data_IF_250090428395
#
_entry.id   IF_250090428395
#
_cell.length_a   1.000
_cell.length_b   1.000
_cell.length_c   1.000
_cell.angle_alpha   90.00
_cell.angle_beta   90.00
_cell.angle_gamma   90.00
#
_symmetry.space_group_name_H-M   'P 1'
#
loop_
_entity.id
_entity.type
_entity.pdbx_description
1 polymer ?
#
# COMPACT_ATOMS: atom_id res chain seq x y z
N UNK A 1 -10.70 -7.03 -26.31
CA UNK A 1 -10.96 -6.57 -25.10
C UNK A 1 -10.87 -5.17 -25.72
N UNK A 2 -11.46 -4.11 -25.83
CA UNK A 2 -11.54 -2.61 -25.37
C UNK A 2 -10.09 -2.11 -25.21
N UNK A 3 -9.98 -1.23 -26.09
CA UNK A 3 -8.70 -0.76 -25.58
C UNK A 3 -8.49 0.29 -24.51
N UNK A 4 -9.93 0.67 -23.71
CA UNK A 4 -10.36 1.06 -22.73
C UNK A 4 -9.63 0.23 -21.15
N UNK A 5 -9.32 -0.84 -21.43
CA UNK A 5 -8.79 -2.00 -20.50
C UNK A 5 -7.40 -1.81 -19.84
N UNK A 6 -6.74 -2.13 -21.79
CA UNK A 6 -5.47 -1.53 -22.02
C UNK A 6 -5.22 -0.35 -20.86
N UNK A 7 -5.56 0.75 -21.02
CA UNK A 7 -5.71 2.23 -20.30
C UNK A 7 -6.12 2.24 -19.18
N UNK A 8 -6.98 1.45 -18.36
CA UNK A 8 -7.37 1.36 -16.98
C UNK A 8 -5.89 0.32 -16.25
N UNK A 9 -5.58 -0.69 -17.21
CA UNK A 9 -4.31 -1.26 -16.50
C UNK A 9 -3.51 -0.67 -15.83
N UNK A 10 -3.04 0.46 -17.16
CA UNK A 10 -2.02 1.30 -17.08
C UNK A 10 -1.80 2.07 -16.08
N UNK A 11 -3.44 2.99 -16.02
CA UNK A 11 -3.79 3.71 -15.13
C UNK A 11 -3.56 3.48 -13.18
N UNK A 12 -3.84 2.31 -13.13
CA UNK A 12 -3.77 1.75 -12.00
C UNK A 12 -2.11 1.49 -11.80
N UNK A 13 -1.12 1.04 -12.97
CA UNK A 13 0.07 0.63 -12.56
C UNK A 13 0.70 2.43 -12.32
N UNK A 14 0.23 2.99 -13.04
CA UNK A 14 0.99 4.67 -12.91
C UNK A 14 0.54 5.00 -11.28
N UNK A 15 -0.52 4.72 -10.90
CA UNK A 15 -1.30 5.05 -9.49
C UNK A 15 -0.17 4.58 -8.47
N UNK A 16 -0.17 3.31 -8.62
CA UNK A 16 0.70 2.57 -7.15
C UNK A 16 2.18 2.61 -7.63
N UNK A 17 2.97 2.76 -8.85
CA UNK A 17 4.24 3.64 -9.05
C UNK A 17 4.29 5.15 -8.48
N UNK A 18 3.32 5.65 -8.67
CA UNK A 18 3.64 7.28 -8.21
C UNK A 18 3.18 7.40 -6.64
N UNK A 19 2.23 6.07 -5.92
CA UNK A 19 2.57 6.10 -4.15
C UNK A 19 3.58 5.46 -3.85
N UNK A 20 3.77 4.57 -4.89
CA UNK A 20 5.38 4.21 -4.43
C UNK A 20 6.27 5.02 -4.39
N UNK A 21 6.83 5.91 -4.46
CA UNK A 21 7.29 6.79 -5.29
C UNK A 21 8.01 8.29 -4.12
N UNK A 22 6.55 8.47 -3.57
CA UNK A 22 6.05 9.13 -2.74
C UNK A 22 6.19 8.68 -1.33
N UNK A 23 6.19 7.09 -1.31
CA UNK A 23 6.67 6.37 0.13
C UNK A 23 8.17 6.18 -0.30
N UNK A 24 8.21 5.79 -1.08
CA UNK A 24 10.00 6.25 -0.68
C UNK A 24 10.58 7.76 -0.46
N UNK A 25 9.62 8.62 -0.84
CA UNK A 25 10.57 9.86 -1.05
C UNK A 25 10.60 10.04 0.72
N UNK A 26 9.46 9.66 1.44
CA UNK A 26 9.54 9.58 3.13
C UNK A 26 10.71 8.85 3.71
N UNK A 27 11.62 8.40 3.38
CA UNK A 27 12.85 7.32 4.42
C UNK A 27 13.38 8.68 4.35
N UNK A 28 13.46 8.49 5.83
CA UNK A 28 14.29 9.65 6.54
C UNK A 28 13.92 10.78 6.73
N UNK A 29 12.78 11.18 6.35
CA UNK A 29 11.64 12.38 6.36
C UNK A 29 11.82 12.23 7.84
N UNK A 30 10.98 13.79 8.64
CA UNK A 30 10.78 13.97 9.75
C UNK A 30 10.11 12.63 10.29
N UNK A 31 9.99 11.99 11.19
CA UNK A 31 8.47 11.07 11.38
C UNK A 31 7.22 12.01 12.43
N UNK A 32 7.69 12.76 13.18
CA UNK A 32 7.12 13.70 13.51
C UNK A 32 5.73 14.32 12.76
N UNK A 33 5.97 14.42 11.07
CA UNK A 33 5.33 15.39 10.67
C UNK A 33 4.81 14.50 9.40
N UNK A 34 5.16 12.79 9.39
CA UNK A 34 4.94 12.31 8.19
C UNK A 34 4.57 10.70 8.91
N UNK A 35 3.59 10.46 8.46
CA UNK A 35 3.03 8.76 9.04
C UNK A 35 4.33 7.77 8.25
N UNK A 36 4.59 7.84 7.11
CA UNK A 36 5.49 6.96 6.29
C UNK A 36 6.36 7.22 6.78
N UNK A 37 7.21 8.22 7.25
CA UNK A 37 8.28 8.05 8.01
C UNK A 37 8.27 7.46 9.26
N UNK A 38 7.59 8.10 10.08
CA UNK A 38 7.21 6.86 11.13
C UNK A 38 7.23 5.43 11.32
N UNK A 39 6.65 4.87 9.64
CA UNK A 39 6.52 3.26 10.21
C UNK A 39 7.75 2.75 9.51
N UNK A 40 8.61 3.78 8.79
CA UNK A 40 9.90 3.55 8.51
C UNK A 40 10.70 3.47 9.44
N UNK A 41 10.66 4.53 10.46
CA UNK A 41 11.46 5.06 12.26
C UNK A 41 11.02 3.28 12.74
N UNK A 42 10.08 2.66 12.82
CA UNK A 42 9.41 1.82 13.87
C UNK A 42 9.96 0.41 13.33
N UNK A 43 10.65 0.21 11.97
CA UNK A 43 11.16 -0.59 11.54
C UNK A 43 10.58 -1.68 10.89
N UNK A 44 10.94 -2.53 10.15
CA UNK A 44 10.69 -3.84 9.35
C UNK A 44 9.19 -4.85 10.21
N UNK A 45 9.38 -5.32 11.61
CA UNK A 45 9.09 -5.98 12.53
C UNK A 45 7.44 -5.48 12.04
N UNK A 46 6.93 -4.11 12.97
CA UNK A 46 6.37 -2.72 12.94
C UNK A 46 5.29 -3.33 11.57
N UNK A 47 6.01 -2.51 10.73
CA UNK A 47 5.57 -2.68 9.46
C UNK A 47 4.63 -4.04 8.50
N UNK A 48 4.82 -4.91 9.17
CA UNK A 48 4.78 -6.24 8.91
C UNK A 48 3.63 -6.58 9.72
N UNK A 49 3.60 -6.00 10.67
CA UNK A 49 2.56 -6.31 11.58
C UNK A 49 1.17 -5.93 11.17
N UNK A 50 1.50 -4.05 10.73
CA UNK A 50 0.47 -3.32 10.13
C UNK A 50 -0.33 -4.30 8.96
N UNK A 51 0.29 -4.46 8.05
CA UNK A 51 -0.22 -4.95 6.92
C UNK A 51 -1.12 -6.14 7.93
N UNK A 52 -0.73 -7.47 8.44
CA UNK A 52 -1.22 -8.07 8.94
C UNK A 52 -2.40 -7.81 9.65
N UNK A 53 -2.65 -6.38 10.13
CA UNK A 53 -3.55 -5.89 10.71
C UNK A 53 -4.38 -5.14 10.12
N UNK A 54 -4.42 -4.54 8.77
CA UNK A 54 -5.03 -4.03 7.92
C UNK A 54 -5.76 -5.07 7.11
N UNK A 55 -4.95 -6.58 7.02
CA UNK A 55 -5.52 -7.65 6.02
C UNK A 55 -6.40 -7.99 7.16
N UNK A 56 -6.60 -8.20 8.32
CA UNK A 56 -7.81 -8.27 9.27
C UNK A 56 -8.51 -7.96 8.89
N UNK A 57 -8.70 -6.91 9.44
CA UNK A 57 -10.05 -5.54 8.79
C UNK A 57 -10.53 -5.78 7.68
N UNK A 58 -9.68 -6.03 6.27
CA UNK A 58 -10.46 -6.30 5.51
C UNK A 58 -10.99 -7.40 5.39
N UNK A 59 -11.00 -8.67 6.21
CA UNK A 59 -11.08 -10.00 6.47
C UNK A 59 -12.93 -9.99 6.88
N UNK A 60 -13.02 -8.88 7.73
CA UNK A 60 -14.11 -8.49 8.79
C UNK A 60 -14.79 -7.96 8.07
N UNK A 61 -14.54 -6.84 7.54
CA UNK A 61 -15.33 -5.71 6.30
C UNK A 61 -15.98 -6.55 5.41
N UNK A 62 -15.10 -7.33 4.74
CA UNK A 62 -15.43 -8.36 3.50
C UNK A 62 -16.47 -9.25 3.62
N UNK A 63 -16.62 -9.83 5.00
CA UNK A 63 -17.92 -10.83 5.45
C UNK A 63 -18.70 -10.11 6.27
N UNK A 64 -18.78 -8.63 6.43
CA UNK A 64 -19.73 -7.79 6.93
C UNK A 64 -20.46 -7.48 5.50
N UNK A 65 -20.19 -7.36 4.10
CA UNK A 65 -20.47 -7.29 3.39
C UNK A 65 -20.66 -5.61 3.12
N UNK A 66 -20.28 -4.66 3.80
CA UNK A 66 -19.60 -2.88 4.02
C UNK A 66 -19.02 -2.99 2.73
N UNK A 67 -19.51 -2.58 1.47
CA UNK A 67 -18.82 -2.00 0.91
C UNK A 67 -18.19 -0.59 0.83
N UNK A 68 -18.15 0.08 1.82
CA UNK A 68 -17.58 1.18 1.61
C UNK A 68 -15.95 1.01 2.62
N UNK A 69 -16.55 0.53 3.56
CA UNK A 69 -15.48 0.07 4.62
C UNK A 69 -14.64 -0.88 4.41
N UNK A 70 -14.96 -1.75 3.09
CA UNK A 70 -14.14 -2.29 2.68
C UNK A 70 -13.22 -1.94 1.52
N UNK A 71 -13.74 -0.80 1.52
CA UNK A 71 -12.95 -0.10 -0.12
C UNK A 71 -12.02 0.97 0.69
N UNK A 72 -12.63 0.88 1.78
CA UNK A 72 -11.37 1.60 2.52
C UNK A 72 -9.92 1.43 3.39
N UNK A 73 -10.46 0.00 3.67
CA UNK A 73 -9.92 -0.81 4.46
C UNK A 73 -8.91 -1.06 3.15
N UNK A 74 -8.81 -1.50 2.37
CA UNK A 74 -8.30 -1.89 0.79
C UNK A 74 -7.56 -0.85 0.60
N UNK A 75 -8.00 0.22 0.70
CA UNK A 75 -6.79 1.54 0.25
C UNK A 75 -5.65 1.44 1.27
N UNK A 76 -6.36 0.89 2.33
CA UNK A 76 -4.93 0.90 3.73
C UNK A 76 -4.39 -0.26 3.70
N UNK A 77 -4.60 -1.30 3.34
CA UNK A 77 -3.66 -2.66 3.22
C UNK A 77 -2.77 -2.50 1.95
N UNK A 78 -3.43 -1.46 0.52
CA UNK A 78 -2.53 -1.31 -0.63
C UNK A 78 -1.35 -0.71 -0.29
N UNK A 79 -1.55 0.86 1.01
CA UNK A 79 -0.93 1.50 1.32
C UNK A 79 0.32 0.49 1.95
N UNK A 80 -0.01 0.51 2.94
CA UNK A 80 0.88 -0.66 3.93
C UNK A 80 1.69 -1.84 3.32
N UNK A 81 1.08 -2.15 2.42
CA UNK A 81 2.16 -3.33 1.28
C UNK A 81 3.01 -2.57 0.69
N UNK A 82 3.03 -1.33 0.17
CA UNK A 82 3.66 -0.86 -0.74
C UNK A 82 4.54 0.20 0.47
N UNK A 83 4.54 -0.14 1.57
CA UNK A 83 5.68 0.45 2.81
C UNK A 83 6.23 -0.53 3.01
N UNK A 84 6.03 -2.02 2.64
CA UNK A 84 6.67 -3.13 3.36
C UNK A 84 7.76 -3.76 2.30
N UNK A 85 7.34 -3.06 1.05
CA UNK A 85 7.91 -3.36 -0.21
C UNK A 85 8.78 -2.54 -0.47
N UNK A 86 8.90 -1.37 -0.08
CA UNK A 86 10.03 -0.24 0.03
C UNK A 86 10.73 -0.43 1.32
N UNK A 87 10.25 -1.04 2.10
CA UNK A 87 11.21 -1.56 3.39
C UNK A 87 12.23 -2.41 3.23
N UNK A 88 11.82 -3.14 2.35
CA UNK A 88 12.75 -4.68 2.06
C UNK A 88 13.24 -4.55 0.67
N UNK A 89 13.30 -3.04 -0.21
CA UNK A 89 14.15 -2.90 -1.50
C UNK A 89 13.15 -3.80 -2.66
N UNK A 90 11.93 -4.14 -2.30
CA UNK A 90 11.02 -4.77 -3.21
C UNK A 90 10.37 -3.15 -4.55
N UNK A 91 10.72 -3.45 -5.49
CA UNK A 91 9.68 -2.63 -6.75
C UNK A 91 8.43 -3.09 -6.87
N UNK A 92 7.53 -2.39 -6.89
CA UNK A 92 5.98 -2.43 -7.78
C UNK A 92 6.37 -3.68 -9.15
N UNK A 93 7.37 -3.64 -10.02
CA UNK A 93 7.63 -4.31 -11.03
C UNK A 93 8.00 -5.67 -10.99
N UNK A 94 8.56 -5.97 -9.53
CA UNK A 94 9.10 -7.11 -9.27
C UNK A 94 7.76 -7.95 -9.08
N UNK A 95 7.16 -7.71 -8.35
CA UNK A 95 5.84 -8.23 -8.16
C UNK A 95 5.04 -8.58 -9.35
N UNK A 96 5.06 -7.55 -10.43
CA UNK A 96 4.08 -7.62 -11.56
C UNK A 96 4.85 -9.00 -12.52
N UNK A 97 5.87 -9.54 -12.16
CA UNK A 97 7.32 -10.15 -12.95
C UNK A 97 6.45 -11.57 -13.09
#
# INVERSE_FOLDING_TARGET
>A
MAAGDGDKDKKAADVIERLYGVIQSRRGADAETSYTASLFAQGTKHIARRVGEEALELVLEGVRGDKDKLTLESADLIYHLLVLWADQGIEPADVWA
#
